data_IF_838071161297
#
_entry.id   IF_838071161297
#
_cell.length_a   1.000
_cell.length_b   1.000
_cell.length_c   1.000
_cell.angle_alpha   90.00
_cell.angle_beta   90.00
_cell.angle_gamma   90.00
#
_symmetry.space_group_name_H-M   'P 1'
#
loop_
_entity.id
_entity.type
_entity.pdbx_description
1 polymer ?
#
# COMPACT_ATOMS: atom_id res chain seq x y z
N UNK A 1 -5.72 19.94 9.38
CA UNK A 1 -5.86 19.15 8.20
C UNK A 1 -7.26 18.14 8.95
N UNK A 2 -7.99 18.72 8.07
CA UNK A 2 -9.13 17.92 8.29
C UNK A 2 -8.76 16.02 8.50
N UNK A 3 -9.40 15.28 9.90
CA UNK A 3 -9.25 14.06 9.50
C UNK A 3 -9.90 13.32 8.84
N UNK A 4 -9.54 13.17 7.23
CA UNK A 4 -10.02 12.15 6.56
C UNK A 4 -11.56 11.17 7.26
N UNK A 5 -12.72 11.33 7.15
CA UNK A 5 -13.64 10.51 7.25
C UNK A 5 -13.58 9.23 6.69
N UNK A 6 -12.74 8.51 7.72
CA UNK A 6 -12.45 7.04 6.50
C UNK A 6 -13.83 5.96 6.62
N UNK A 7 -14.65 6.08 5.29
CA UNK A 7 -16.03 5.68 5.29
C UNK A 7 -15.55 3.81 4.66
N UNK A 8 -16.40 3.35 5.68
CA UNK A 8 -16.61 2.01 4.84
C UNK A 8 -18.07 1.87 4.89
N UNK A 9 -18.65 1.66 3.35
CA UNK A 9 -19.85 1.61 3.10
C UNK A 9 -20.39 -0.03 3.78
N UNK A 10 -21.89 0.65 4.10
CA UNK A 10 -22.68 -0.54 4.43
C UNK A 10 -22.98 -2.31 3.36
N UNK A 11 -22.52 -1.87 1.99
CA UNK A 11 -23.16 -2.23 0.78
C UNK A 11 -21.57 -1.78 -0.34
N UNK A 12 -21.29 -3.09 -1.31
CA UNK A 12 -20.31 -2.58 -2.12
C UNK A 12 -20.98 -2.14 -3.24
N UNK A 13 -19.82 -1.18 -3.93
CA UNK A 13 -20.15 0.20 -4.85
C UNK A 13 -20.52 -1.06 -6.08
N UNK A 14 -21.38 -0.89 -6.88
CA UNK A 14 -22.22 -1.49 -7.79
C UNK A 14 -21.36 -0.70 -9.23
N UNK A 15 -20.35 -1.13 -9.78
CA UNK A 15 -19.79 0.14 -11.24
C UNK A 15 -20.25 -0.96 -12.31
N UNK A 16 -21.22 -1.40 -12.61
CA UNK A 16 -21.85 -1.83 -13.52
C UNK A 16 -22.42 -1.05 -14.64
N UNK A 17 -22.49 0.16 -14.37
CA UNK A 17 -22.97 1.46 -14.94
C UNK A 17 -21.49 2.67 -15.24
N UNK A 18 -20.54 2.55 -14.90
CA UNK A 18 -19.53 2.81 -14.78
C UNK A 18 -18.82 2.75 -16.15
N UNK A 19 -18.28 3.86 -16.95
CA UNK A 19 -17.55 4.11 -17.91
C UNK A 19 -16.23 4.10 -18.09
N UNK A 20 -15.81 3.07 -18.65
CA UNK A 20 -14.38 1.88 -18.56
C UNK A 20 -13.41 3.32 -19.52
N UNK A 21 -12.37 3.26 -18.85
CA UNK A 21 -11.09 4.20 -19.27
C UNK A 21 -10.39 3.82 -20.49
N UNK A 22 -11.08 3.76 -21.57
CA UNK A 22 -10.30 3.18 -22.98
C UNK A 22 -8.81 3.39 -23.23
N UNK A 23 -8.22 4.34 -22.67
CA UNK A 23 -6.85 5.00 -22.63
C UNK A 23 -6.08 4.31 -21.06
N UNK A 24 -6.67 3.52 -20.86
CA UNK A 24 -5.94 2.65 -19.24
C UNK A 24 -4.93 1.98 -19.46
N UNK A 25 -4.97 1.28 -20.66
CA UNK A 25 -3.79 0.41 -21.47
C UNK A 25 -2.52 1.31 -21.79
N UNK A 26 -2.50 2.61 -21.36
CA UNK A 26 -1.36 3.05 -21.39
C UNK A 26 -0.72 3.31 -20.20
N UNK A 27 -1.44 2.85 -19.09
CA UNK A 27 -0.70 2.76 -17.74
C UNK A 27 0.02 1.25 -16.90
N UNK A 28 0.76 1.64 -16.36
CA UNK A 28 2.06 0.30 -15.98
C UNK A 28 1.50 -0.53 -16.02
N UNK A 29 1.55 -2.04 -16.01
CA UNK A 29 1.50 -3.32 -16.17
C UNK A 29 1.60 -3.85 -14.80
N UNK A 30 0.28 -4.91 -14.52
CA UNK A 30 0.68 -5.19 -13.01
C UNK A 30 0.17 -6.80 -13.72
N UNK A 31 0.60 -7.95 -12.31
CA UNK A 31 -0.04 -9.15 -12.93
C UNK A 31 -1.62 -9.97 -12.28
N UNK A 32 -2.14 -8.76 -11.80
CA UNK A 32 -3.43 -8.70 -11.63
C UNK A 32 -4.62 -7.90 -12.77
N UNK A 33 -5.83 -8.91 -13.31
CA UNK A 33 -6.33 -8.23 -14.01
C UNK A 33 -6.97 -7.16 -13.77
N UNK A 34 -7.08 -5.93 -14.13
CA UNK A 34 -7.61 -4.60 -13.26
C UNK A 34 -8.30 -3.90 -14.81
N UNK A 35 -8.97 -2.79 -14.32
CA UNK A 35 -9.70 -2.25 -15.52
C UNK A 35 -9.99 -0.86 -14.89
N UNK A 36 -10.14 0.61 -15.31
CA UNK A 36 -10.49 1.62 -14.93
C UNK A 36 -11.57 2.05 -15.33
N UNK A 37 -12.04 2.66 -14.34
CA UNK A 37 -13.64 3.28 -14.72
C UNK A 37 -13.54 4.97 -14.07
N UNK A 38 -14.27 5.58 -15.12
CA UNK A 38 -15.34 6.61 -14.70
C UNK A 38 -16.44 6.76 -13.64
N UNK A 39 -16.75 6.96 -12.79
CA UNK A 39 -18.28 7.38 -12.21
C UNK A 39 -19.58 8.06 -13.25
N UNK A 40 -20.30 7.54 -13.56
CA UNK A 40 -21.55 7.79 -14.06
C UNK A 40 -22.00 9.59 -13.74
N UNK A 41 -22.11 10.43 -14.40
CA UNK A 41 -22.47 11.46 -14.08
C UNK A 41 -24.21 10.89 -13.36
N UNK A 42 -24.11 11.87 -11.93
CA UNK A 42 -25.68 11.98 -11.26
C UNK A 42 -25.16 12.31 -9.87
N UNK A 43 -26.05 12.10 -8.85
CA UNK A 43 -26.18 11.94 -7.18
C UNK A 43 -24.75 10.72 -7.27
N UNK A 44 -23.87 10.84 -6.31
CA UNK A 44 -22.52 9.75 -6.21
C UNK A 44 -22.63 9.84 -4.57
N UNK A 45 -22.26 8.70 -3.88
CA UNK A 45 -21.93 9.06 -2.55
C UNK A 45 -20.81 9.88 -2.56
N UNK A 46 -21.01 10.74 -1.35
CA UNK A 46 -19.92 11.52 -0.88
C UNK A 46 -18.55 11.18 -1.30
N UNK A 47 -18.13 10.14 -0.73
CA UNK A 47 -16.66 9.53 -1.00
C UNK A 47 -15.94 9.16 -2.66
N UNK A 48 -17.14 9.35 -3.02
CA UNK A 48 -16.61 8.81 -4.55
C UNK A 48 -16.67 10.45 -5.55
N UNK A 49 -15.56 10.76 -5.81
CA UNK A 49 -15.37 12.26 -6.41
C UNK A 49 -16.11 12.04 -8.12
N UNK A 50 -16.36 13.13 -8.26
CA UNK A 50 -16.97 12.88 -10.09
C UNK A 50 -15.92 13.37 -10.86
N UNK A 51 -16.18 12.58 -12.09
CA UNK A 51 -14.74 12.93 -13.12
C UNK A 51 -13.36 12.39 -12.79
N UNK A 52 -13.20 11.59 -11.30
CA UNK A 52 -11.96 10.88 -11.11
C UNK A 52 -12.13 9.49 -11.52
N UNK A 53 -10.84 9.09 -12.27
CA UNK A 53 -10.47 7.36 -12.46
C UNK A 53 -10.54 6.98 -10.67
N UNK A 54 -11.11 5.93 -10.98
CA UNK A 54 -10.93 4.23 -10.39
C UNK A 54 -10.24 2.96 -10.61
N UNK A 55 -9.46 2.44 -10.53
CA UNK A 55 -9.22 1.19 -10.50
C UNK A 55 -9.89 0.19 -10.10
N UNK A 56 -10.41 -0.70 -10.46
CA UNK A 56 -11.22 -1.98 -10.17
C UNK A 56 -10.06 -2.68 -10.42
N UNK A 57 -9.58 -3.32 -9.25
CA UNK A 57 -8.47 -4.63 -9.21
C UNK A 57 -8.82 -5.60 -8.95
N UNK A 58 -9.37 -6.93 -9.44
CA UNK A 58 -9.69 -7.95 -8.85
C UNK A 58 -8.32 -9.13 -8.56
N UNK A 59 -8.65 -9.52 -7.96
CA UNK A 59 -8.37 -10.73 -7.30
C UNK A 59 -7.31 -12.05 -8.32
N UNK A 60 -6.01 -12.71 -8.14
CA UNK A 60 -5.61 -13.61 -8.57
C UNK A 60 -7.09 -14.51 -8.54
N UNK A 61 -6.86 -15.78 -9.15
CA UNK A 61 -7.98 -17.01 -9.17
C UNK A 61 -7.31 -17.67 -8.02
N UNK A 62 -6.09 -18.15 -7.57
CA UNK A 62 -5.83 -18.75 -6.95
C UNK A 62 -6.03 -17.90 -5.39
N UNK A 63 -6.46 -16.64 -5.16
CA UNK A 63 -6.38 -16.31 -3.85
C UNK A 63 -7.33 -15.15 -3.79
N UNK A 64 -8.46 -15.14 -3.83
CA UNK A 64 -9.80 -14.69 -4.54
C UNK A 64 -10.10 -13.47 -3.68
N UNK A 65 -9.46 -13.78 -2.13
CA UNK A 65 -10.13 -12.91 -1.49
C UNK A 65 -9.05 -11.56 -1.55
N UNK A 66 -7.97 -11.76 -2.32
CA UNK A 66 -6.42 -10.64 -2.08
C UNK A 66 -7.21 -9.33 -2.41
N UNK A 67 -7.99 -9.01 -3.36
CA UNK A 67 -8.77 -7.56 -3.25
C UNK A 67 -9.00 -6.78 -2.06
N UNK A 68 -9.23 -7.59 -0.80
CA UNK A 68 -9.86 -7.13 0.77
C UNK A 68 -8.35 -6.96 0.83
N UNK A 69 -6.97 -7.37 0.85
CA UNK A 69 -6.01 -6.87 1.52
C UNK A 69 -5.74 -5.21 1.35
N UNK A 70 -6.01 -4.96 -0.38
CA UNK A 70 -5.84 -3.65 -0.71
C UNK A 70 -7.11 -2.33 0.57
N UNK A 71 -8.55 -2.77 0.33
CA UNK A 71 -9.10 -1.89 1.14
C UNK A 71 -8.79 -2.29 2.56
N UNK A 72 -8.11 -3.12 3.60
CA UNK A 72 -7.81 -3.08 4.40
C UNK A 72 -6.57 -2.81 4.57
N UNK A 73 -5.46 -2.54 3.90
CA UNK A 73 -4.50 -1.64 3.93
C UNK A 73 -4.95 -0.24 3.79
N UNK A 74 -5.70 0.36 3.22
CA UNK A 74 -6.12 1.50 3.05
C UNK A 74 -6.82 2.12 4.60
N UNK A 75 -7.60 1.19 4.81
CA UNK A 75 -7.55 1.65 6.53
C UNK A 75 -6.29 1.47 7.89
N UNK A 76 -5.63 0.20 7.26
CA UNK A 76 -4.85 0.44 8.04
C UNK A 76 -3.66 1.44 8.28
N UNK A 77 -3.49 1.93 6.67
CA UNK A 77 -2.40 3.25 6.50
C UNK A 77 -3.08 4.30 7.17
N UNK A 78 -4.06 4.88 7.00
CA UNK A 78 -5.06 5.54 7.84
C UNK A 78 -4.53 5.86 9.22
N UNK A 79 -5.38 4.36 9.68
CA UNK A 79 -4.70 4.81 11.83
C UNK A 79 -3.17 4.79 12.06
N UNK A 80 -1.63 4.30 11.10
CA UNK A 80 -0.96 4.72 11.07
C UNK A 80 -0.52 6.21 10.71
N UNK A 81 -1.15 6.85 10.06
CA UNK A 81 -1.15 8.29 9.27
C UNK A 81 0.02 8.16 8.30
N UNK A 82 -0.17 7.11 6.94
CA UNK A 82 0.39 6.90 6.03
C UNK A 82 -0.55 6.81 4.58
N UNK A 83 0.05 7.91 3.84
CA UNK A 83 -1.46 8.26 2.90
C UNK A 83 -1.14 6.73 1.77
N UNK A 84 -2.20 6.14 1.84
CA UNK A 84 -2.98 5.11 0.90
C UNK A 84 -4.19 5.75 -0.16
N UNK A 85 -3.91 5.40 -1.41
CA UNK A 85 -5.20 5.74 -1.81
C UNK A 85 -6.31 4.97 -1.32
N UNK A 86 -7.41 5.45 -1.70
CA UNK A 86 -9.06 5.06 -0.56
C UNK A 86 -9.00 4.14 -1.79
N UNK A 87 -9.40 2.71 -0.86
CA UNK A 87 -9.75 1.75 -1.55
C UNK A 87 -11.29 1.08 -1.12
N UNK A 88 -12.59 0.78 -1.83
CA UNK A 88 -13.80 0.49 -1.31
C UNK A 88 -13.53 -1.07 -1.98
N UNK A 89 -14.80 -1.61 -1.14
CA UNK A 89 -15.41 -2.89 -1.97
C UNK A 89 -16.05 -2.56 -2.92
N UNK A 90 -16.07 -3.27 -4.15
CA UNK A 90 -16.42 -3.13 -5.42
C UNK A 90 -17.32 -4.50 -6.29
N UNK A 91 -18.26 -4.52 -6.54
CA UNK A 91 -18.87 -5.13 -7.81
C UNK A 91 -19.51 -4.70 -8.94
N UNK A 92 -19.15 -5.64 -10.07
CA UNK A 92 -19.78 -5.51 -11.54
C UNK A 92 -20.59 -6.51 -11.24
N UNK A 93 -21.86 -5.92 -11.21
CA UNK A 93 -23.06 -7.07 -11.47
C UNK A 93 -23.09 -7.99 -12.95
N UNK A 94 -22.75 -7.49 -13.53
CA UNK A 94 -22.80 -8.15 -15.01
C UNK A 94 -21.75 -8.99 -15.53
N UNK A 95 -20.85 -8.84 -14.75
CA UNK A 95 -19.75 -9.79 -15.15
C UNK A 95 -19.50 -10.97 -13.70
N UNK A 96 -20.44 -10.39 -12.95
CA UNK A 96 -20.52 -10.98 -11.39
C UNK A 96 -18.90 -11.37 -10.61
N UNK A 97 -18.38 -10.21 -10.95
CA UNK A 97 -17.10 -9.92 -10.50
C UNK A 97 -17.05 -9.20 -9.31
N UNK A 98 -15.71 -9.46 -8.05
CA UNK A 98 -15.55 -8.42 -7.05
C UNK A 98 -13.72 -7.78 -6.95
N UNK A 99 -13.66 -6.67 -6.55
CA UNK A 99 -12.61 -5.82 -6.47
C UNK A 99 -12.39 -5.09 -5.23
N UNK A 100 -11.16 -4.70 -5.52
CA UNK A 100 -11.34 -3.49 -4.25
C UNK A 100 -11.54 -2.44 -5.52
N UNK A 101 -12.15 -0.78 -5.46
CA UNK A 101 -12.22 0.18 -6.44
C UNK A 101 -11.46 1.18 -5.71
N UNK A 102 -10.11 1.13 -6.38
CA UNK A 102 -8.62 2.34 -5.89
C UNK A 102 -8.76 3.66 -6.80
N UNK A 103 -9.14 4.63 -5.82
CA UNK A 103 -8.86 6.09 -6.29
C UNK A 103 -7.83 6.32 -6.89
N UNK A 104 -7.68 6.58 -8.10
CA UNK A 104 -6.52 7.33 -8.96
C UNK A 104 -6.26 8.55 -7.61
N UNK A 105 -4.69 8.29 -7.46
CA UNK A 105 -4.38 9.17 -6.45
C UNK A 105 -3.82 10.50 -7.44
N UNK A 106 -3.50 10.95 -8.33
CA UNK A 106 -2.64 11.72 -9.28
C UNK A 106 -4.29 12.38 -9.72
N UNK A 107 -4.16 13.70 -10.89
CA UNK A 107 -4.64 14.07 -12.22
C UNK A 107 -3.69 14.06 -12.84
N UNK A 108 -4.67 13.57 -14.19
CA UNK A 108 -4.04 13.72 -15.46
C UNK A 108 -3.59 15.17 -16.07
N UNK A 109 -2.83 15.56 -16.56
CA UNK A 109 -2.57 16.75 -16.98
C UNK A 109 -1.82 17.69 -16.28
N UNK A 110 -2.30 17.73 -14.33
CA UNK A 110 -2.22 18.47 -13.42
C UNK A 110 -0.23 18.13 -12.48
N UNK A 111 -0.65 16.55 -12.27
CA UNK A 111 0.81 15.85 -11.93
C UNK A 111 1.05 14.78 -12.84
N UNK A 112 2.45 14.76 -12.75
CA UNK A 112 3.00 13.71 -13.37
C UNK A 112 3.56 12.68 -12.90
N UNK A 113 3.25 11.60 -12.50
CA UNK A 113 3.86 10.47 -12.16
C UNK A 113 4.53 9.66 -12.90
N UNK A 114 5.95 9.54 -11.97
CA UNK A 114 6.69 8.34 -12.31
C UNK A 114 7.33 7.69 -11.51
N UNK A 115 7.33 6.42 -12.25
CA UNK A 115 7.43 5.18 -11.81
C UNK A 115 8.68 4.97 -11.16
N UNK A 116 9.04 4.22 -9.73
CA UNK A 116 10.42 4.19 -9.02
C UNK A 116 11.15 3.40 -10.61
N UNK A 117 10.37 2.37 -11.00
CA UNK A 117 11.65 1.25 -12.13
C UNK A 117 11.77 1.90 -12.80
N UNK A 118 11.71 3.24 -13.37
CA UNK A 118 12.10 3.88 -14.69
C UNK A 118 13.18 4.90 -13.71
N UNK A 119 13.11 5.20 -12.90
CA UNK A 119 14.92 5.77 -11.87
C UNK A 119 15.45 4.80 -12.01
N UNK A 120 14.90 3.62 -11.64
CA UNK A 120 16.01 2.42 -11.21
C UNK A 120 16.64 2.38 -12.46
N UNK A 121 15.72 2.12 -13.92
CA UNK A 121 16.54 1.61 -15.08
C UNK A 121 17.68 2.62 -15.20
N UNK A 122 17.51 3.71 -15.31
CA UNK A 122 17.99 5.25 -15.69
C UNK A 122 19.11 5.36 -14.57
N UNK A 123 19.45 4.56 -13.31
CA UNK A 123 20.66 5.29 -12.31
C UNK A 123 21.41 3.95 -11.96
N UNK A 124 21.34 2.94 -12.40
CA UNK A 124 21.54 1.67 -12.22
C UNK A 124 21.77 0.40 -13.71
N UNK A 125 23.24 0.64 -14.18
CA UNK A 125 23.38 -0.08 -15.21
C UNK A 125 23.20 -1.43 -15.17
N UNK A 126 22.74 -2.24 -16.36
CA UNK A 126 21.72 -3.60 -16.19
C UNK A 126 21.03 -3.42 -15.02
N UNK A 127 20.09 -2.79 -14.76
CA UNK A 127 18.63 -2.97 -14.53
C UNK A 127 18.03 -4.26 -14.69
N UNK A 128 17.74 -5.05 -14.40
CA UNK A 128 16.73 -5.89 -14.75
C UNK A 128 15.37 -5.76 -13.84
N UNK A 129 13.99 -4.98 -14.65
CA UNK A 129 13.32 -4.61 -14.43
C UNK A 129 12.56 -5.25 -13.82
N UNK A 130 12.33 -6.98 -14.63
CA UNK A 130 11.11 -7.43 -14.23
C UNK A 130 11.68 -8.46 -13.13
N UNK A 131 12.92 -8.65 -12.66
CA UNK A 131 13.33 -9.38 -11.28
C UNK A 131 13.09 -7.96 -10.39
N UNK A 132 13.79 -7.25 -10.40
CA UNK A 132 14.02 -6.08 -9.81
C UNK A 132 14.94 -6.59 -8.46
N UNK A 133 16.10 -7.59 -8.61
CA UNK A 133 17.08 -8.08 -7.48
C UNK A 133 18.08 -6.90 -7.49
N UNK A 134 17.96 -5.96 -8.27
CA UNK A 134 18.90 -4.99 -7.66
C UNK A 134 18.39 -3.68 -7.03
N UNK A 135 17.09 -3.79 -7.12
CA UNK A 135 15.96 -3.38 -6.40
C UNK A 135 16.41 -2.74 -4.53
N UNK A 136 17.41 -1.59 -4.66
CA UNK A 136 17.71 -1.41 -2.67
C UNK A 136 17.24 0.17 -2.43
N UNK A 137 17.24 -0.19 -1.29
CA UNK A 137 16.89 1.53 -0.53
C UNK A 137 18.05 2.31 -0.68
N UNK A 138 19.33 2.19 -0.84
CA UNK A 138 20.30 3.07 -1.12
C UNK A 138 20.14 4.35 -2.03
N UNK A 139 20.47 2.92 -3.65
CA UNK A 139 19.84 3.64 -4.44
C UNK A 139 19.09 4.91 -4.54
N UNK A 140 17.55 4.25 -3.89
CA UNK A 140 16.27 5.25 -3.66
C UNK A 140 16.81 6.50 -3.09
N UNK A 141 17.65 6.09 -1.79
CA UNK A 141 17.79 7.35 -1.19
C UNK A 141 18.65 8.22 -1.77
N UNK A 142 20.36 7.85 -2.80
CA UNK A 142 20.57 8.54 -3.94
C UNK A 142 19.97 9.44 -4.90
N UNK A 143 18.85 9.30 -5.47
CA UNK A 143 18.43 9.77 -6.19
C UNK A 143 17.06 10.61 -5.53
N UNK A 144 16.73 10.83 -3.86
CA UNK A 144 15.79 11.52 -3.63
C UNK A 144 16.48 12.22 -2.58
N UNK A 145 17.52 12.12 -2.26
CA UNK A 145 18.77 13.19 -1.68
C UNK A 145 19.23 14.15 -3.42
N UNK A 146 18.94 13.32 -4.48
CA UNK A 146 19.70 14.53 -5.45
C UNK A 146 18.77 15.17 -6.13
N UNK A 147 17.47 14.97 -6.08
CA UNK A 147 16.49 15.87 -6.68
C UNK A 147 16.07 16.86 -5.05
N UNK A 148 16.35 16.85 -4.02
CA UNK A 148 16.23 17.47 -2.45
C UNK A 148 17.29 18.76 -3.08
N UNK A 149 18.41 18.56 -3.44
CA UNK A 149 19.67 18.98 -3.40
C UNK A 149 19.20 20.00 -4.32
N UNK A 150 18.46 19.57 -5.76
CA UNK A 150 18.19 20.96 -6.64
C UNK A 150 16.95 21.27 -6.30
N UNK A 151 16.02 21.66 -4.94
CA UNK A 151 15.22 22.64 -4.75
C UNK A 151 14.05 21.75 -4.84
N UNK A 152 13.93 20.61 -5.21
CA UNK A 152 12.90 20.08 -6.08
C UNK A 152 11.62 19.42 -5.28
N UNK A 153 12.40 18.48 -4.52
CA UNK A 153 11.96 17.46 -3.11
C UNK A 153 11.29 18.27 -2.00
N UNK A 154 10.70 17.39 -1.87
CA UNK A 154 9.69 18.16 -0.34
C UNK A 154 10.49 17.90 0.86
N UNK A 155 10.92 18.68 1.95
CA UNK A 155 11.70 18.79 2.81
C UNK A 155 11.89 17.55 3.56
N UNK A 156 10.72 16.78 4.10
CA UNK A 156 10.51 15.58 4.62
C UNK A 156 10.58 14.08 4.14
N UNK A 157 11.00 14.00 2.96
CA UNK A 157 11.21 12.62 1.94
C UNK A 157 11.97 11.49 3.00
N UNK A 158 12.79 11.89 3.54
CA UNK A 158 13.27 10.72 4.54
C UNK A 158 12.12 10.12 5.50
N UNK A 159 11.04 11.60 6.13
CA UNK A 159 9.94 10.98 6.95
C UNK A 159 9.06 10.01 5.98
N UNK A 160 8.86 10.52 4.65
CA UNK A 160 7.91 9.70 3.94
C UNK A 160 8.32 8.05 3.98
N UNK A 161 9.75 8.13 3.56
CA UNK A 161 10.15 6.78 3.04
C UNK A 161 10.04 5.96 4.37
N UNK A 162 10.82 6.83 5.51
CA UNK A 162 10.02 6.11 7.21
C UNK A 162 8.93 5.64 7.20
N UNK A 163 8.08 5.86 7.20
CA UNK A 163 6.49 5.92 6.85
C UNK A 163 6.17 5.06 5.84
N UNK A 164 6.92 4.68 4.99
CA UNK A 164 6.07 3.90 3.79
C UNK A 164 6.92 2.40 3.97
N UNK A 165 8.07 2.51 4.89
CA UNK A 165 8.57 1.34 5.10
C UNK A 165 7.76 0.74 6.57
N UNK A 166 7.90 1.38 7.72
CA UNK A 166 7.12 1.32 8.79
C UNK A 166 5.52 0.07 8.25
N UNK A 167 4.72 0.95 7.12
CA UNK A 167 3.70 0.58 6.68
C UNK A 167 4.08 -0.53 5.82
N UNK A 168 4.63 -0.78 5.20
CA UNK A 168 5.09 -1.97 4.67
C UNK A 168 5.40 -3.02 5.95
N UNK A 169 6.14 -3.24 6.88
CA UNK A 169 6.85 -4.09 7.88
C UNK A 169 5.52 -4.10 8.75
N UNK A 170 4.54 -3.22 8.82
CA UNK A 170 3.37 -3.23 9.92
C UNK A 170 2.34 -4.53 8.92
N UNK A 171 2.17 -4.11 7.56
CA UNK A 171 1.33 -5.01 6.91
C UNK A 171 2.13 -6.34 6.68
N UNK A 172 3.14 -6.24 6.32
CA UNK A 172 3.92 -7.35 6.12
C UNK A 172 3.88 -7.51 4.64
N UNK A 173 4.11 -6.52 3.85
CA UNK A 173 3.86 -6.63 2.64
C UNK A 173 5.57 -6.60 1.87
N UNK A 174 5.48 -7.91 1.30
CA UNK A 174 6.38 -8.08 0.72
C UNK A 174 7.18 -8.07 -0.67
N UNK A 175 6.28 -7.23 -1.21
CA UNK A 175 6.10 -7.13 -2.37
C UNK A 175 6.21 -5.47 -3.27
N UNK A 176 7.09 -4.43 -2.19
CA UNK A 176 7.26 -3.22 -2.27
C UNK A 176 8.15 -2.71 -3.26
N UNK A 177 8.13 -3.71 -4.71
CA UNK A 177 9.00 -3.81 -5.69
C UNK A 177 8.93 -2.30 -6.16
N UNK A 178 10.09 -2.10 -7.47
CA UNK A 178 10.24 -0.94 -8.18
C UNK A 178 8.78 0.07 -8.79
N UNK A 179 7.92 -0.87 -9.44
CA UNK A 179 7.00 -0.39 -9.95
C UNK A 179 6.20 -0.36 -8.67
N UNK A 180 5.89 -0.44 -7.40
CA UNK A 180 4.75 -0.27 -6.33
C UNK A 180 5.03 1.12 -5.68
N UNK A 181 5.93 1.77 -6.05
CA UNK A 181 6.45 3.20 -5.21
C UNK A 181 6.84 3.90 -6.64
N UNK A 182 6.99 5.62 -6.78
CA UNK A 182 7.15 6.56 -7.61
C UNK A 182 7.26 7.94 -7.00
N UNK A 183 7.13 9.01 -7.94
CA UNK A 183 7.79 10.26 -7.63
C UNK A 183 6.58 10.97 -8.67
N UNK A 184 5.22 11.79 -7.56
CA UNK A 184 4.73 12.77 -7.88
C UNK A 184 5.27 14.04 -8.64
N UNK A 185 5.04 14.78 -9.49
CA UNK A 185 6.15 15.93 -10.00
C UNK A 185 4.63 17.14 -10.37
N UNK A 186 4.31 18.00 -9.98
CA UNK A 186 3.43 18.83 -9.76
C UNK A 186 3.95 19.75 -9.96
N UNK A 187 3.77 20.67 -11.45
CA UNK A 187 4.07 21.85 -12.17
C UNK A 187 3.39 22.92 -11.06
N UNK A 188 4.03 23.42 -10.53
CA UNK A 188 4.27 24.99 -9.55
C UNK A 188 4.45 26.42 -9.95
N UNK A 189 3.75 27.39 -9.49
CA UNK A 189 4.84 28.59 -10.39
C UNK A 189 5.93 28.77 -9.92
N UNK A 190 6.20 29.08 -8.66
CA UNK A 190 7.78 28.14 -8.37
C UNK A 190 8.42 27.48 -8.29
N UNK A 191 8.18 26.55 -9.99
CA UNK A 191 8.83 25.91 -10.11
C UNK A 191 8.32 23.74 -9.90
N UNK A 192 8.96 22.88 -10.31
CA UNK A 192 8.16 21.58 -9.81
C UNK A 192 9.01 21.10 -8.54
N UNK A 193 7.49 20.54 -8.13
CA UNK A 193 7.51 20.36 -6.41
C UNK A 193 7.14 18.64 -6.58
N UNK A 194 8.42 18.12 -6.24
CA UNK A 194 8.65 16.91 -6.05
C UNK A 194 7.93 15.92 -4.64
N UNK A 195 7.42 14.97 -4.59
CA UNK A 195 6.83 14.15 -3.70
C UNK A 195 7.00 12.62 -3.89
N UNK A 196 7.09 11.74 -3.01
CA UNK A 196 6.80 10.70 -3.14
C UNK A 196 5.11 10.17 -2.95
N UNK A 197 4.80 9.22 -3.76
CA UNK A 197 3.49 9.13 -4.27
C UNK A 197 3.03 8.10 -2.76
N UNK A 198 1.40 7.74 -2.70
CA UNK A 198 1.20 7.46 -1.93
C UNK A 198 1.19 5.41 -1.77
N UNK A 199 1.05 5.17 -1.00
CA UNK A 199 1.10 3.43 -0.72
C UNK A 199 0.42 2.74 -1.52
N UNK A 200 0.26 2.64 -2.77
CA UNK A 200 -0.25 1.71 -3.50
C UNK A 200 0.61 0.47 -3.85
N UNK A 201 -1.04 -0.25 -4.23
CA UNK A 201 -0.72 -2.05 -4.80
C UNK A 201 -0.32 -2.33 -3.46
N UNK A 202 -1.10 -2.83 -2.22
CA UNK A 202 -0.41 -3.00 -1.14
C UNK A 202 -1.21 -4.93 -0.75
N UNK A 203 -2.14 -5.46 -1.97
CA UNK A 203 -2.88 -6.53 -2.17
C UNK A 203 -1.79 -8.05 -1.74
N UNK A 204 -0.50 -7.73 -1.81
CA UNK A 204 0.45 -8.89 -1.85
C UNK A 204 0.99 -8.52 -0.09
N UNK A 205 -0.08 -8.41 1.04
CA UNK A 205 0.61 -8.06 2.38
C UNK A 205 -1.07 -8.70 3.00
N UNK A 206 -0.65 -8.59 4.51
CA UNK A 206 -1.44 -9.14 5.45
C UNK A 206 -2.32 -10.24 5.41
N UNK A 207 -1.10 -11.50 4.72
CA UNK A 207 -0.93 -12.65 5.03
C UNK A 207 -1.89 -13.01 4.02
N UNK A 208 -2.52 -12.39 2.82
CA UNK A 208 -2.91 -12.99 1.89
C UNK A 208 -3.18 -14.12 1.10
N UNK A 209 -1.78 -14.37 0.89
CA UNK A 209 -1.63 -16.03 1.21
C UNK A 209 -2.07 -17.33 1.75
N UNK A 210 -2.33 -16.90 2.93
CA UNK A 210 -3.10 -17.92 4.06
C UNK A 210 -4.62 -18.17 3.67
N UNK A 211 -4.84 -19.03 3.82
CA UNK A 211 -6.06 -19.82 3.68
C UNK A 211 -6.93 -19.99 4.89
N UNK A 212 -7.90 -20.04 4.97
CA UNK A 212 -8.72 -20.37 6.37
C UNK A 212 -9.03 -22.01 6.74
N UNK A 213 -8.74 -22.47 5.76
CA UNK A 213 -8.81 -24.55 5.57
C UNK A 213 -7.65 -25.10 5.92
N UNK A 214 -6.03 -24.35 6.26
CA UNK A 214 -4.43 -24.70 5.66
C UNK A 214 -3.99 -24.13 6.46
N UNK A 215 -4.20 -23.22 6.68
CA UNK A 215 -3.36 -22.13 7.81
C UNK A 215 -4.14 -20.72 8.62
N UNK A 216 -3.24 -20.69 9.95
CA UNK A 216 -3.54 -20.10 10.39
C UNK A 216 -4.14 -19.81 12.07
N UNK A 217 -5.65 -20.92 12.17
CA UNK A 217 -6.86 -21.49 12.67
C UNK A 217 -5.69 -22.06 14.18
N UNK A 218 -4.59 -22.95 13.90
CA UNK A 218 -4.09 -23.22 14.96
C UNK A 218 -2.50 -23.52 14.94
N UNK A 219 -2.62 -22.43 14.82
CA UNK A 219 -0.62 -21.68 14.99
C UNK A 219 -0.43 -21.62 16.68
N UNK A 220 1.08 -22.37 16.92
CA UNK A 220 1.18 -21.85 18.27
C UNK A 220 1.70 -20.49 18.31
N UNK A 221 1.88 -19.63 19.80
CA UNK A 221 2.83 -18.31 19.59
C UNK A 221 4.00 -18.73 18.63
N UNK A 222 4.89 -19.42 18.96
CA UNK A 222 6.21 -20.00 18.51
C UNK A 222 5.98 -19.56 16.51
N UNK A 223 4.60 -20.31 16.18
CA UNK A 223 4.73 -20.20 14.54
C UNK A 223 4.28 -18.81 14.04
N UNK A 224 3.67 -18.18 14.80
CA UNK A 224 3.00 -17.25 14.73
C UNK A 224 4.32 -16.12 14.76
N UNK A 225 5.37 -16.19 15.63
CA UNK A 225 6.51 -15.48 15.30
C UNK A 225 7.22 -16.08 14.40
N UNK A 226 7.82 -16.95 14.46
CA UNK A 226 8.39 -17.10 13.06
C UNK A 226 7.51 -16.46 11.63
N UNK A 227 6.49 -16.79 11.19
CA UNK A 227 6.04 -16.29 10.27
C UNK A 227 6.44 -14.78 9.99
N UNK A 228 5.81 -13.60 11.00
CA UNK A 228 5.81 -12.48 11.06
C UNK A 228 7.61 -11.91 11.29
N UNK A 229 8.66 -12.80 11.49
CA UNK A 229 9.78 -12.71 11.56
C UNK A 229 10.43 -13.04 10.07
N UNK A 230 9.79 -13.56 9.56
CA UNK A 230 11.13 -13.86 8.20
C UNK A 230 9.98 -12.64 7.17
N UNK A 231 9.23 -11.84 7.54
CA UNK A 231 8.88 -10.93 6.67
C UNK A 231 10.01 -9.94 6.46
N UNK A 232 10.12 -9.54 4.61
CA UNK A 232 11.22 -8.77 4.10
C UNK A 232 10.41 -7.93 2.93
N UNK A 233 11.21 -6.40 3.08
CA UNK A 233 10.93 -6.00 1.75
C UNK A 233 11.09 -6.90 0.50
N UNK A 234 10.36 -6.19 -0.59
CA UNK A 234 11.12 -6.76 -1.87
C UNK A 234 12.86 -6.18 -2.03
N UNK A 235 12.75 -4.53 -1.64
CA UNK A 235 14.02 -3.88 -1.88
C UNK A 235 15.61 -4.59 -0.99
N UNK A 236 16.74 -4.69 -1.32
CA UNK A 236 17.46 -4.94 -0.75
C UNK A 236 18.21 -3.67 0.42
N UNK A 237 18.94 -3.68 1.26
CA UNK A 237 19.62 -2.37 1.64
C UNK A 237 20.19 -1.62 1.27
N UNK A 238 21.54 -2.41 0.23
CA UNK A 238 22.22 -1.83 -0.59
C UNK A 238 22.58 -2.93 -1.63
N UNK A 239 22.92 -2.53 -2.85
CA UNK A 239 23.19 -3.37 -4.33
C UNK A 239 24.08 -4.68 -3.85
N UNK A 240 25.09 -4.63 -2.78
CA UNK A 240 26.26 -5.48 -2.59
C UNK A 240 25.42 -6.90 -1.17
N UNK A 241 24.24 -6.40 -0.53
CA UNK A 241 23.52 -6.93 0.35
C UNK A 241 23.27 -8.38 -0.53
N UNK A 242 23.23 -9.37 0.56
CA UNK A 242 23.12 -10.61 -0.73
C UNK A 242 21.62 -11.32 -0.02
N UNK A 243 20.75 -10.67 0.63
CA UNK A 243 19.35 -10.63 0.63
C UNK A 243 18.79 -9.17 0.79
N UNK A 244 17.42 -9.69 0.43
CA UNK A 244 16.39 -8.55 0.86
C UNK A 244 16.39 -8.18 2.32
N UNK A 245 15.95 -7.16 2.43
CA UNK A 245 16.06 -6.34 3.81
C UNK A 245 14.95 -6.68 4.54
N UNK A 246 15.00 -7.44 5.78
CA UNK A 246 14.22 -7.85 6.90
C UNK A 246 13.16 -6.90 6.76
N UNK A 247 11.75 -6.89 7.67
CA UNK A 247 10.91 -6.08 7.57
C UNK A 247 11.04 -5.04 9.24
N UNK A 248 11.37 -5.77 10.52
CA UNK A 248 12.31 -5.43 11.41
C UNK A 248 13.95 -4.42 11.21
N UNK A 249 14.30 -5.07 10.81
CA UNK A 249 15.83 -4.74 10.32
C UNK A 249 15.62 -3.51 9.65
N UNK A 250 14.78 -3.23 8.69
CA UNK A 250 14.81 -2.50 7.57
C UNK A 250 14.61 -0.88 8.34
N UNK A 251 13.44 -1.13 9.49
CA UNK A 251 12.50 -0.18 10.15
C UNK A 251 13.83 0.15 11.22
N UNK A 252 14.48 -0.62 12.09
CA UNK A 252 15.62 -0.12 12.71
C UNK A 252 16.94 0.70 12.22
N UNK A 253 17.20 0.05 10.91
CA UNK A 253 18.24 0.56 10.18
C UNK A 253 17.89 1.89 9.60
N UNK A 254 16.68 2.29 8.98
CA UNK A 254 15.78 3.56 8.62
C UNK A 254 15.96 4.18 9.97
N UNK A 255 15.67 3.90 11.65
CA UNK A 255 15.58 4.82 12.89
C UNK A 255 16.96 4.98 13.19
N UNK A 256 18.24 4.19 12.80
CA UNK A 256 19.58 4.62 13.22
C UNK A 256 19.98 5.59 11.78
N UNK A 257 19.54 5.65 10.69
CA UNK A 257 19.89 6.93 9.77
C UNK A 257 19.43 8.16 9.73
N UNK A 258 18.18 8.06 10.12
CA UNK A 258 16.99 9.04 10.06
C UNK A 258 16.91 9.46 11.62
N UNK A 259 16.97 9.95 12.93
CA UNK A 259 17.52 9.87 13.89
C UNK A 259 15.72 10.76 14.77
N UNK A 260 15.19 11.82 14.42
CA UNK A 260 13.76 12.68 13.47
C UNK A 260 12.95 11.42 13.05
N UNK A 261 13.39 10.65 12.37
CA UNK A 261 12.17 9.26 11.77
C UNK A 261 11.75 8.35 13.34
N UNK A 262 12.75 8.19 14.08
CA UNK A 262 12.83 6.99 14.89
C UNK A 262 11.53 7.77 15.71
N UNK A 263 11.38 8.76 16.45
CA UNK A 263 10.82 9.33 16.72
C UNK A 263 8.97 9.26 16.39
N UNK A 264 9.34 9.83 15.51
CA UNK A 264 8.25 10.02 14.69
C UNK A 264 7.43 8.41 14.30
N UNK A 265 8.02 7.64 14.18
CA UNK A 265 7.56 6.03 13.75
C UNK A 265 7.19 5.38 15.42
N UNK A 266 7.98 5.92 15.96
CA UNK A 266 7.35 5.51 17.25
C UNK A 266 6.29 5.73 17.33
N UNK A 267 6.19 7.09 17.57
CA UNK A 267 4.41 7.78 18.24
C UNK A 267 3.63 7.33 17.07
N UNK A 268 3.87 6.78 16.38
CA UNK A 268 2.86 6.78 15.21
C UNK A 268 2.49 4.87 15.26
N UNK A 269 3.39 4.33 15.98
CA UNK A 269 2.80 2.98 16.36
C UNK A 269 2.30 2.96 17.80
N UNK A 270 2.40 4.01 18.46
CA UNK A 270 2.24 4.04 20.09
C UNK A 270 0.80 4.39 19.90
N UNK A 271 0.33 5.32 18.86
CA UNK A 271 -0.69 5.97 18.25
C UNK A 271 -1.79 4.90 17.85
N UNK A 272 -1.13 3.85 17.40
CA UNK A 272 -1.89 3.23 16.56
C UNK A 272 -3.17 2.32 17.39
N UNK A 273 -4.88 2.67 16.95
CA UNK A 273 -5.05 2.42 17.86
C UNK A 273 -5.92 0.83 17.07
N UNK A 274 -5.65 -0.29 18.14
CA UNK A 274 -6.25 -1.46 17.19
C UNK A 274 -7.71 -1.87 17.64
N UNK A 275 -8.35 -1.13 18.84
CA UNK A 275 -9.93 -1.05 19.06
C UNK A 275 -10.50 -0.85 17.47
N UNK A 276 -10.00 0.37 17.13
CA UNK A 276 -10.29 1.05 15.86
C UNK A 276 -10.44 -0.08 14.82
N UNK A 277 -8.85 -0.57 14.33
CA UNK A 277 -8.99 -1.38 13.35
C UNK A 277 -9.67 -2.47 13.43
N UNK A 278 -9.79 -3.51 15.06
CA UNK A 278 -10.83 -4.44 14.97
C UNK A 278 -12.20 -3.96 14.62
N UNK A 279 -12.68 -2.64 14.88
CA UNK A 279 -13.89 -2.26 14.65
C UNK A 279 -14.28 -2.20 13.31
N UNK A 280 -13.08 -1.79 12.31
CA UNK A 280 -12.63 -1.45 10.97
C UNK A 280 -12.86 -2.75 10.34
N UNK A 281 -12.01 -3.77 10.85
CA UNK A 281 -12.05 -4.97 10.26
C UNK A 281 -13.75 -5.86 10.13
N UNK A 282 -14.22 -5.46 11.62
CA UNK A 282 -15.45 -6.03 11.67
C UNK A 282 -16.60 -5.78 11.10
N UNK A 283 -16.83 -3.99 10.84
CA UNK A 283 -17.69 -3.63 9.70
C UNK A 283 -17.21 -3.83 7.85
N UNK A 284 -16.24 -4.45 7.65
CA UNK A 284 -15.91 -4.87 6.85
C UNK A 284 -16.50 -6.34 6.38
N UNK A 285 -16.28 -6.69 7.01
CA UNK A 285 -16.72 -8.48 7.37
C UNK A 285 -18.26 -8.14 6.91
N UNK A 286 -19.29 -7.20 7.60
CA UNK A 286 -20.78 -7.29 7.53
C UNK A 286 -21.27 -6.75 6.48
N UNK A 287 -19.59 -6.69 5.32
CA UNK A 287 -20.30 -5.99 4.02
C UNK A 287 -20.74 -7.38 2.96
N UNK A 288 -22.11 -7.41 2.44
CA UNK A 288 -22.38 -8.97 1.83
C UNK A 288 -21.88 -8.31 0.35
N UNK A 289 -21.03 -9.55 0.46
CA UNK A 289 -19.98 -10.04 -1.35
C UNK A 289 -20.30 -11.35 -1.60
N UNK A 290 -20.14 -11.71 -2.49
CA UNK A 290 -19.96 -12.87 -3.13
C UNK A 290 -18.63 -14.03 -2.69
N UNK A 291 -17.65 -13.05 -2.58
CA UNK A 291 -15.95 -13.31 -1.73
C UNK A 291 -16.01 -12.06 -0.77
N UNK A 292 -17.24 -13.02 0.67
CA UNK A 292 -17.13 -12.11 1.58
C UNK A 292 -15.51 -12.28 1.92
N UNK A 293 -15.52 -11.37 2.72
CA UNK A 293 -14.43 -10.57 4.24
C UNK A 293 -14.67 -11.54 5.28
N UNK A 294 -14.43 -12.81 5.49
CA UNK A 294 -14.52 -13.65 6.44
C UNK A 294 -14.36 -13.11 7.65
N UNK A 295 -14.50 -13.67 8.56
CA UNK A 295 -14.70 -13.36 10.75
C UNK A 295 -12.93 -14.12 10.27
N UNK A 296 -13.02 -14.96 9.88
CA UNK A 296 -11.58 -15.57 9.97
C UNK A 296 -10.22 -14.78 9.77
N UNK A 297 -10.35 -13.69 8.30
CA UNK A 297 -9.56 -12.99 7.65
C UNK A 297 -9.43 -11.86 8.60
N UNK A 298 -10.51 -11.32 9.07
CA UNK A 298 -10.71 -9.95 9.79
C UNK A 298 -9.68 -10.68 11.09
N UNK A 299 -9.59 -11.58 11.69
CA UNK A 299 -8.99 -11.83 12.74
C UNK A 299 -7.34 -12.34 12.67
N UNK A 300 -7.49 -12.83 11.13
CA UNK A 300 -5.80 -13.28 11.01
C UNK A 300 -5.00 -12.00 10.99
N UNK A 301 -5.67 -10.94 9.75
CA UNK A 301 -4.99 -9.64 10.04
C UNK A 301 -4.83 -8.88 11.48
N UNK A 302 -6.23 -8.89 12.32
CA UNK A 302 -5.50 -7.89 13.44
C UNK A 302 -4.35 -8.64 14.39
N UNK A 303 -4.56 -10.28 13.89
CA UNK A 303 -3.27 -10.93 15.26
C UNK A 303 -2.18 -10.70 14.27
N UNK A 304 -2.13 -10.40 13.09
CA UNK A 304 -0.95 -10.21 12.27
C UNK A 304 -0.52 -8.49 12.40
N UNK A 305 -1.36 -7.85 12.16
CA UNK A 305 -0.99 -6.85 12.43
C UNK A 305 -0.37 -6.13 13.96
N UNK A 306 -1.01 -6.77 15.09
CA UNK A 306 -1.19 -6.81 16.77
C UNK A 306 0.78 -7.12 16.52
N UNK A 307 0.84 -8.50 16.17
CA UNK A 307 1.80 -8.95 17.06
C UNK A 307 3.30 -8.50 15.75
N UNK A 308 3.32 -7.61 14.91
CA UNK A 308 3.83 -6.70 14.10
C UNK A 308 4.63 -5.52 14.71
N UNK A 309 3.31 -5.02 15.04
CA UNK A 309 3.40 -3.71 16.12
C UNK A 309 4.22 -3.83 16.83
N UNK A 310 3.95 -4.93 18.16
CA UNK A 310 4.34 -5.04 18.99
C UNK A 310 5.94 -5.44 19.22
N UNK A 311 6.08 -5.88 17.85
CA UNK A 311 7.71 -6.25 17.16
C UNK A 311 8.47 -4.78 16.73
N UNK A 312 7.43 -4.45 16.21
CA UNK A 312 8.13 -2.92 16.15
C UNK A 312 8.94 -2.05 16.85
N UNK A 313 7.46 -1.66 18.06
CA UNK A 313 7.72 -1.44 19.08
C UNK A 313 9.05 -1.72 19.48
N UNK A 314 9.40 -3.05 19.99
CA UNK A 314 10.58 -3.46 20.47
C UNK A 314 11.87 -2.88 19.50
N UNK A 315 11.64 -3.20 18.32
CA UNK A 315 13.21 -3.16 17.20
C UNK A 315 13.41 -1.27 17.63
N UNK A 316 12.35 -0.05 17.60
CA UNK A 316 12.62 1.32 17.89
C UNK A 316 12.77 1.57 19.34
N UNK A 317 12.88 0.51 20.31
CA UNK A 317 13.28 0.83 21.66
C UNK A 317 14.99 1.59 21.47
#
# INVERSE_FOLDING_TARGET
MSLVTHIIPSEPLDVTTWTEDEEFARYPEGARAKTAYFPPAGPLPDYIKPGRRYLFKRSRKAFPEQFWAEIAAYHIGSLLGVEVPPAYPAVNNSSRQCAALIEWFYEDGKTRFVMGGDFMQKMLEGFDRDKGSQHNFHSIRVLFRTIHRQGWMEADWQLAWARTLLFDALCGNTDRHQDNWGALFDVTDDGPRVRLSPCYDNGTSLGHELSEHIQGKNWDDARWLRYVSKGAHHMKWTLESPNREGHLSGVQKLADLFPLARDAMMARLLAFDMVALRETLSRLAGIPMTVPFSPWRANLIYRLVELRRDLLLKALQ
#
